data_IF_804229600331
#
_entry.id   IF_804229600331
#
_cell.length_a   1.000
_cell.length_b   1.000
_cell.length_c   1.000
_cell.angle_alpha   90.00
_cell.angle_beta   90.00
_cell.angle_gamma   90.00
#
_symmetry.space_group_name_H-M   'P 1'
#
loop_
_entity.id
_entity.type
_entity.pdbx_description
1 polymer ?
#
# COMPACT_ATOMS: atom_id res chain seq x y z
N UNK A 1 37.84 5.75 -6.77
CA UNK A 1 37.70 6.63 -6.42
C UNK A 1 36.44 7.39 -6.46
N UNK A 2 35.97 8.30 -6.00
CA UNK A 2 34.53 9.27 -6.11
C UNK A 2 34.76 9.92 -7.28
N UNK A 3 33.74 9.41 -8.14
CA UNK A 3 33.62 10.56 -9.51
C UNK A 3 33.26 11.72 -8.78
N UNK A 4 34.03 13.01 -9.32
CA UNK A 4 34.01 14.28 -8.28
C UNK A 4 32.58 15.09 -9.19
N UNK A 5 32.60 14.56 -10.72
CA UNK A 5 31.36 14.99 -11.13
C UNK A 5 30.25 15.02 -10.06
N UNK A 6 29.94 13.22 -9.39
CA UNK A 6 28.43 13.12 -8.75
C UNK A 6 28.85 13.67 -7.54
N UNK A 7 29.33 14.46 -6.59
CA UNK A 7 29.40 15.09 -5.55
C UNK A 7 28.71 16.60 -5.53
N UNK A 8 29.18 16.86 -6.96
CA UNK A 8 29.18 18.40 -7.81
C UNK A 8 27.40 18.74 -7.89
N UNK A 9 27.22 17.18 -8.79
CA UNK A 9 25.68 17.28 -9.12
C UNK A 9 25.02 17.43 -8.08
N UNK A 10 24.96 16.86 -6.62
CA UNK A 10 24.62 16.22 -5.56
C UNK A 10 24.77 18.04 -4.36
N UNK A 11 25.94 18.66 -4.30
CA UNK A 11 25.41 20.09 -4.17
C UNK A 11 24.74 20.98 -4.42
N UNK A 12 25.03 20.92 -6.26
CA UNK A 12 24.10 21.84 -6.98
C UNK A 12 22.67 21.31 -7.02
N UNK A 13 21.93 20.30 -6.78
CA UNK A 13 20.78 20.18 -6.45
C UNK A 13 20.35 20.45 -4.87
N UNK A 14 21.30 20.38 -3.70
CA UNK A 14 20.82 20.95 -2.51
C UNK A 14 20.67 22.19 -2.60
N UNK A 15 21.37 23.35 -3.14
CA UNK A 15 21.45 24.53 -3.52
C UNK A 15 20.60 24.67 -4.43
N UNK A 16 19.82 24.52 -5.26
CA UNK A 16 18.61 24.23 -6.18
C UNK A 16 17.50 24.54 -5.23
N UNK A 17 17.46 23.07 -4.07
CA UNK A 17 16.61 22.52 -3.98
C UNK A 17 16.02 23.59 -2.59
N UNK A 18 17.24 24.71 -1.82
CA UNK A 18 17.18 25.49 -1.13
C UNK A 18 16.16 26.58 -1.40
N UNK A 19 16.90 27.18 -3.31
CA UNK A 19 16.57 28.53 -3.49
C UNK A 19 15.22 28.37 -3.79
N UNK A 20 14.81 27.10 -4.44
CA UNK A 20 13.24 26.99 -5.17
C UNK A 20 12.76 26.52 -4.04
N UNK A 21 12.84 26.53 -2.70
CA UNK A 21 12.02 26.36 -1.64
C UNK A 21 11.53 27.77 -0.94
N UNK A 22 12.74 28.60 -0.83
CA UNK A 22 12.82 29.79 -0.24
C UNK A 22 12.15 31.13 -0.92
N UNK A 23 12.61 30.74 -2.79
CA UNK A 23 11.80 32.14 -3.52
C UNK A 23 10.05 32.25 -3.24
N UNK A 24 9.79 31.46 -3.80
CA UNK A 24 8.19 31.40 -3.58
C UNK A 24 7.60 32.04 -2.41
N UNK A 25 8.35 31.72 -0.92
CA UNK A 25 7.72 32.29 0.16
C UNK A 25 7.60 34.35 -0.17
N UNK A 26 8.60 34.71 -1.26
CA UNK A 26 8.27 36.04 -1.42
C UNK A 26 6.82 36.30 -2.52
N UNK A 27 6.63 35.02 -2.88
CA UNK A 27 5.34 35.36 -3.51
C UNK A 27 3.76 34.83 -3.13
N UNK A 28 3.88 34.82 -1.59
CA UNK A 28 2.86 34.80 -0.97
C UNK A 28 1.59 36.64 -0.86
N UNK A 29 1.46 36.65 -2.44
CA UNK A 29 0.72 38.03 -2.48
C UNK A 29 -0.44 37.69 -3.22
N UNK A 30 -1.21 38.12 -3.39
CA UNK A 30 -2.57 38.59 -4.50
C UNK A 30 -1.61 38.99 -5.69
N UNK A 31 -1.35 38.11 -7.16
CA UNK A 31 -1.13 38.98 -8.19
C UNK A 31 0.31 38.34 -8.48
N UNK A 32 1.37 38.67 -9.79
CA UNK A 32 2.48 38.16 -9.83
C UNK A 32 3.33 39.26 -9.40
N UNK A 33 3.76 39.51 -8.27
CA UNK A 33 4.63 40.43 -7.58
C UNK A 33 5.32 39.60 -6.45
N UNK A 34 6.47 40.15 -6.01
CA UNK A 34 7.56 39.81 -4.83
C UNK A 34 8.15 40.79 -4.17
N UNK A 35 7.58 40.37 -3.10
CA UNK A 35 7.78 41.55 -1.63
C UNK A 35 8.71 40.87 -1.03
N UNK A 36 9.87 41.49 -0.57
CA UNK A 36 10.99 41.21 0.39
C UNK A 36 10.03 40.77 1.68
N UNK A 37 9.13 42.13 2.22
CA UNK A 37 8.80 41.75 3.48
C UNK A 37 8.13 41.03 3.76
N UNK A 38 7.52 40.74 2.72
CA UNK A 38 6.08 39.30 2.65
C UNK A 38 7.44 37.98 2.83
N UNK A 39 8.72 38.00 2.74
CA UNK A 39 9.46 36.78 2.42
C UNK A 39 10.06 36.79 3.46
N UNK A 40 10.27 37.78 4.19
CA UNK A 40 10.53 37.68 5.75
C UNK A 40 9.64 37.33 6.62
N UNK A 41 8.58 37.74 6.96
CA UNK A 41 7.24 37.61 7.36
C UNK A 41 7.12 35.75 7.22
N UNK A 42 7.10 35.29 6.26
CA UNK A 42 6.81 34.02 5.80
C UNK A 42 7.86 32.81 6.69
N UNK A 43 9.38 33.26 6.67
CA UNK A 43 10.29 32.70 7.17
C UNK A 43 10.24 32.93 8.47
N UNK A 44 9.90 34.08 9.63
CA UNK A 44 9.88 34.27 10.37
C UNK A 44 9.04 33.23 11.39
N UNK A 45 9.45 32.46 12.54
CA UNK A 45 8.81 31.27 13.08
C UNK A 45 7.88 31.57 14.17
N UNK A 46 7.96 33.36 14.35
CA UNK A 46 7.11 33.54 15.83
C UNK A 46 5.78 33.69 15.85
N UNK A 47 5.02 34.12 14.66
CA UNK A 47 3.42 33.48 14.34
C UNK A 47 3.35 32.21 13.46
N UNK A 48 3.24 31.44 13.76
CA UNK A 48 3.51 30.01 12.65
C UNK A 48 2.21 29.50 13.34
N UNK A 49 1.06 29.38 12.02
CA UNK A 49 -0.22 28.54 12.16
C UNK A 49 -0.14 27.87 10.82
N UNK A 50 -0.05 26.40 11.07
CA UNK A 50 0.22 25.29 10.13
C UNK A 50 -1.23 25.39 8.72
N UNK A 51 -2.95 26.31 9.12
CA UNK A 51 -3.27 26.18 8.25
C UNK A 51 -2.72 27.32 7.31
N UNK A 52 -2.49 28.43 7.45
CA UNK A 52 -1.68 29.38 6.65
C UNK A 52 -0.47 29.32 6.08
N UNK A 53 0.46 29.37 7.24
CA UNK A 53 2.16 29.71 6.87
C UNK A 53 2.53 28.56 5.76
N UNK A 54 3.69 28.64 4.76
CA UNK A 54 4.10 27.82 4.31
C UNK A 54 5.58 27.22 4.66
N UNK A 55 5.89 27.57 6.11
CA UNK A 55 7.09 27.24 6.81
C UNK A 55 7.70 25.86 6.73
N UNK A 56 6.64 24.90 6.84
CA UNK A 56 6.85 23.52 6.72
C UNK A 56 7.66 23.18 5.57
N UNK A 57 7.42 23.66 4.48
CA UNK A 57 8.39 23.74 3.19
C UNK A 57 9.47 23.71 3.69
N UNK A 58 9.65 24.51 4.33
CA UNK A 58 11.51 24.64 4.66
C UNK A 58 12.03 23.57 5.68
N UNK A 59 11.37 23.45 6.39
CA UNK A 59 11.23 22.29 7.42
C UNK A 59 11.58 20.86 6.50
N UNK A 60 10.82 20.36 5.95
CA UNK A 60 10.75 19.55 4.69
C UNK A 60 12.25 19.49 3.73
N UNK A 61 12.50 20.48 3.56
CA UNK A 61 14.02 20.51 2.95
C UNK A 61 14.91 20.26 3.41
N UNK A 62 15.00 21.02 4.55
CA UNK A 62 16.17 20.84 6.01
C UNK A 62 15.73 19.30 6.11
N UNK A 63 15.20 18.40 6.12
CA UNK A 63 15.03 16.97 6.37
C UNK A 63 15.78 16.66 5.33
N UNK A 64 15.53 16.49 3.98
CA UNK A 64 15.33 16.28 2.55
C UNK A 64 17.12 16.41 2.73
N UNK A 65 17.67 17.22 3.42
CA UNK A 65 19.10 17.49 3.17
C UNK A 65 20.17 16.90 4.08
N UNK A 66 19.50 16.81 5.19
CA UNK A 66 20.24 15.87 6.30
C UNK A 66 20.04 14.25 5.66
N UNK A 67 19.10 14.08 5.25
CA UNK A 67 19.44 12.37 4.34
C UNK A 67 20.24 12.87 3.52
N UNK A 68 19.59 13.86 2.33
CA UNK A 68 21.00 13.47 1.60
C UNK A 68 22.68 13.51 2.06
N UNK A 69 23.08 14.47 3.38
CA UNK A 69 24.35 14.43 3.60
C UNK A 69 24.60 13.20 4.59
N UNK A 70 23.91 12.31 5.00
CA UNK A 70 23.90 10.83 5.47
C UNK A 70 23.69 9.74 4.69
N UNK A 71 23.10 9.57 3.48
CA UNK A 71 23.71 9.40 1.77
C UNK A 71 25.24 9.27 1.83
N UNK A 72 25.74 11.07 1.83
CA UNK A 72 27.27 11.32 1.14
C UNK A 72 28.31 10.40 2.28
N UNK A 73 27.79 10.25 3.24
CA UNK A 73 28.80 9.94 4.64
C UNK A 73 28.63 8.51 4.99
N UNK A 74 27.62 7.63 4.15
CA UNK A 74 27.62 6.42 3.95
C UNK A 74 28.23 5.82 2.78
N UNK A 75 28.45 6.96 1.71
CA UNK A 75 29.01 6.36 0.31
C UNK A 75 30.68 6.32 0.57
N UNK A 76 30.74 7.29 1.39
CA UNK A 76 32.08 7.78 1.99
C UNK A 76 32.92 7.00 2.62
N UNK A 77 32.00 5.89 3.85
CA UNK A 77 32.31 5.38 4.93
C UNK A 77 32.47 3.82 3.92
N UNK A 78 32.30 3.29 2.43
CA UNK A 78 32.11 2.36 1.73
C UNK A 78 30.90 0.86 2.57
N UNK A 79 30.05 1.69 3.49
CA UNK A 79 29.20 0.99 4.22
C UNK A 79 27.63 0.51 3.45
N UNK A 80 26.78 -0.65 3.32
CA UNK A 80 25.76 -0.36 2.54
C UNK A 80 24.85 0.36 2.34
N UNK A 81 24.87 0.58 1.03
CA UNK A 81 23.63 2.02 1.17
C UNK A 81 22.16 1.34 0.66
N UNK A 82 21.89 0.24 0.39
CA UNK A 82 20.39 -0.03 0.37
C UNK A 82 19.59 -0.21 1.33
N UNK A 83 19.71 -0.23 2.55
CA UNK A 83 18.88 -0.30 3.75
C UNK A 83 18.66 1.25 3.72
N UNK A 84 19.53 2.59 3.87
CA UNK A 84 19.40 3.47 3.53
C UNK A 84 18.98 4.56 2.61
N UNK A 85 18.90 3.66 1.40
CA UNK A 85 17.78 3.79 0.20
C UNK A 85 16.56 4.04 0.06
N UNK A 86 16.39 2.69 1.33
CA UNK A 86 14.74 2.30 1.81
C UNK A 86 13.95 3.19 2.16
N UNK A 87 15.10 3.49 3.53
CA UNK A 87 14.81 4.80 4.52
C UNK A 87 14.28 6.01 3.78
N UNK A 88 15.39 6.34 2.90
CA UNK A 88 15.25 7.78 2.18
C UNK A 88 14.40 7.96 1.66
N UNK A 89 14.29 6.55 0.56
CA UNK A 89 12.67 6.72 -0.17
C UNK A 89 11.50 7.02 0.49
N UNK A 90 10.93 6.02 2.09
CA UNK A 90 10.53 5.78 2.43
C UNK A 90 10.01 7.62 2.95
N UNK A 91 10.86 8.29 3.03
CA UNK A 91 10.85 9.91 3.34
C UNK A 91 10.28 10.29 2.42
N UNK A 92 10.71 10.27 1.39
CA UNK A 92 10.51 11.09 0.05
C UNK A 92 8.81 10.62 -0.20
N UNK A 93 8.42 9.73 0.01
CA UNK A 93 6.82 9.33 -0.12
C UNK A 93 6.11 9.93 0.98
N UNK A 94 6.58 10.34 2.40
CA UNK A 94 6.18 10.90 3.59
C UNK A 94 5.89 12.57 3.12
N UNK A 95 6.83 12.47 2.46
CA UNK A 95 7.22 14.11 2.31
C UNK A 95 6.19 14.15 0.83
N UNK A 96 6.15 13.79 0.06
CA UNK A 96 4.87 13.87 -1.05
C UNK A 96 3.10 14.21 0.02
N UNK A 97 3.55 13.04 0.11
CA UNK A 97 2.19 12.90 1.35
C UNK A 97 1.82 14.08 2.11
N UNK A 98 2.72 14.33 2.53
CA UNK A 98 2.85 15.99 3.36
C UNK A 98 2.66 16.96 2.65
N UNK A 99 2.86 17.49 1.51
CA UNK A 99 2.58 18.35 0.09
C UNK A 99 0.86 18.36 0.27
N UNK A 100 0.17 17.22 -0.11
CA UNK A 100 -1.30 17.18 -0.05
C UNK A 100 -1.90 17.30 0.93
N UNK A 101 -1.30 16.77 1.87
CA UNK A 101 -1.99 17.25 3.24
C UNK A 101 -2.06 18.84 3.55
N UNK A 102 -1.21 19.58 3.54
CA UNK A 102 -0.81 21.06 3.11
C UNK A 102 -1.72 21.60 2.13
N UNK A 103 -1.85 21.19 0.84
CA UNK A 103 -2.50 21.56 -0.27
C UNK A 103 -4.34 21.75 0.58
N UNK A 104 -4.61 20.91 0.90
CA UNK A 104 -5.89 20.36 1.62
C UNK A 104 -5.85 21.87 3.03
N UNK A 105 -5.19 21.83 3.99
CA UNK A 105 -5.18 22.92 4.55
C UNK A 105 -5.30 24.49 4.23
N UNK A 106 -4.79 24.57 3.16
CA UNK A 106 -4.52 26.13 2.15
C UNK A 106 -6.00 26.27 1.85
N UNK A 107 -6.52 25.00 1.39
CA UNK A 107 -8.16 25.16 0.35
C UNK A 107 -8.48 25.44 1.34
N UNK A 108 -8.99 25.27 2.78
CA UNK A 108 -8.99 25.78 3.62
C UNK A 108 -9.86 27.68 4.12
N UNK A 109 -8.83 28.22 3.48
CA UNK A 109 -8.94 29.33 3.42
C UNK A 109 -8.58 29.92 1.69
N UNK A 110 -9.64 30.43 1.09
CA UNK A 110 -9.77 30.33 -0.62
C UNK A 110 -8.82 31.53 -1.17
N UNK A 111 -9.02 32.12 -0.11
CA UNK A 111 -7.30 33.78 -0.20
C UNK A 111 -6.27 32.82 -0.71
N UNK A 112 -6.03 31.73 0.32
CA UNK A 112 -4.69 31.85 0.18
C UNK A 112 -4.31 30.88 -1.36
N UNK A 113 -5.64 30.30 -2.05
CA UNK A 113 -5.38 29.54 -3.14
C UNK A 113 -4.97 30.23 -4.33
N UNK A 114 -5.15 31.66 -4.14
CA UNK A 114 -4.70 32.67 -4.89
C UNK A 114 -3.12 32.98 -5.42
N UNK A 115 -2.32 32.74 -4.24
CA UNK A 115 -1.43 33.16 -4.16
C UNK A 115 -0.07 32.17 -4.74
N UNK A 116 0.52 32.48 -5.95
CA UNK A 116 1.13 31.74 -6.74
C UNK A 116 2.87 31.15 -6.12
N UNK A 117 2.94 31.35 -4.88
CA UNK A 117 3.76 31.36 -4.35
C UNK A 117 3.42 29.54 -3.64
N UNK A 118 2.04 29.46 -2.89
CA UNK A 118 1.52 28.28 -2.37
C UNK A 118 2.02 27.43 -3.48
N UNK A 119 1.26 27.05 -4.49
CA UNK A 119 1.46 26.29 -5.48
C UNK A 119 2.87 26.08 -6.03
N UNK A 120 3.63 27.09 -6.35
CA UNK A 120 5.00 26.86 -6.81
C UNK A 120 6.00 26.06 -5.54
N UNK A 121 5.46 26.26 -3.90
CA UNK A 121 6.14 25.56 -2.99
C UNK A 121 5.55 23.83 -3.15
N UNK A 122 4.55 23.66 -3.40
CA UNK A 122 3.74 22.43 -3.36
C UNK A 122 4.31 21.49 -4.09
N UNK A 123 4.28 22.46 -5.43
CA UNK A 123 4.45 21.21 -6.74
C UNK A 123 6.57 20.80 -6.44
N UNK A 124 7.12 21.96 -6.45
CA UNK A 124 8.38 22.23 -5.87
C UNK A 124 9.01 21.01 -4.79
N UNK A 125 8.21 20.65 -3.91
CA UNK A 125 8.36 20.34 -2.89
C UNK A 125 8.10 18.58 -2.80
N UNK A 126 7.56 18.39 -4.05
CA UNK A 126 6.64 16.61 -4.83
C UNK A 126 7.57 16.43 -5.57
N UNK A 127 8.47 17.72 -6.80
CA UNK A 127 9.48 17.54 -7.71
C UNK A 127 10.88 17.41 -6.58
N UNK A 128 10.96 18.49 -5.82
CA UNK A 128 12.36 17.92 -5.43
C UNK A 128 12.51 16.18 -3.97
N UNK A 129 11.56 16.20 -4.10
CA UNK A 129 11.62 14.74 -3.23
C UNK A 129 11.42 13.40 -4.08
N UNK A 130 10.96 13.43 -5.31
CA UNK A 130 11.23 12.59 -6.11
C UNK A 130 12.76 12.76 -6.88
N UNK A 131 13.45 13.97 -7.11
CA UNK A 131 14.34 14.34 -7.64
C UNK A 131 15.52 13.78 -6.98
N UNK A 132 15.35 14.44 -5.42
CA UNK A 132 16.48 13.76 -4.69
C UNK A 132 16.41 12.20 -4.48
N UNK A 133 15.35 11.83 -4.26
CA UNK A 133 15.27 10.10 -4.47
C UNK A 133 16.18 9.34 -5.45
N UNK A 134 15.66 9.83 -6.75
CA UNK A 134 16.20 9.73 -8.24
C UNK A 134 17.55 9.74 -7.88
N UNK A 135 18.49 11.04 -7.61
CA UNK A 135 19.46 11.48 -7.90
C UNK A 135 20.41 10.23 -6.91
N UNK A 136 19.65 10.08 -6.10
CA UNK A 136 20.17 8.97 -4.94
C UNK A 136 20.75 7.79 -5.73
N UNK A 137 19.35 7.20 -6.32
CA UNK A 137 19.64 5.87 -6.37
C UNK A 137 20.68 5.75 -7.96
N UNK A 138 20.21 7.10 -8.80
CA UNK A 138 21.06 6.75 -9.91
C UNK A 138 22.81 7.13 -9.36
N UNK A 139 23.01 7.59 -8.41
CA UNK A 139 24.86 7.69 -7.59
C UNK A 139 25.02 6.30 -7.11
N UNK A 140 24.19 5.95 -6.48
CA UNK A 140 24.58 4.13 -6.32
C UNK A 140 24.60 3.46 -7.10
N UNK A 141 23.82 3.49 -8.23
CA UNK A 141 23.71 2.67 -9.68
C UNK A 141 25.28 2.84 -10.35
N UNK A 142 25.41 4.31 -10.53
CA UNK A 142 26.68 4.50 -10.68
C UNK A 142 28.60 4.37 -10.18
N UNK A 143 28.10 4.20 -9.18
CA UNK A 143 29.33 4.50 -8.15
C UNK A 143 29.41 3.29 -7.44
N UNK A 144 28.38 2.38 -6.67
CA UNK A 144 28.46 0.98 -6.59
C UNK A 144 28.74 -0.08 -7.69
N UNK A 145 27.69 -0.07 -8.33
CA UNK A 145 27.48 -1.15 -9.74
C UNK A 145 28.64 -1.13 -10.64
N UNK A 146 29.04 -0.17 -10.80
CA UNK A 146 30.01 -0.37 -12.10
C UNK A 146 31.12 -0.82 -11.97
N UNK A 147 31.74 -0.88 -10.24
CA UNK A 147 33.01 -1.76 -10.11
C UNK A 147 32.65 -3.23 -9.68
N UNK A 148 31.22 -3.56 -9.51
CA UNK A 148 31.29 -4.65 -8.44
C UNK A 148 30.50 -5.68 -9.50
N UNK A 149 29.34 -5.08 -10.43
CA UNK A 149 28.97 -5.90 -11.49
C UNK A 149 29.61 -6.04 -12.80
N UNK A 150 30.58 -5.54 -12.92
CA UNK A 150 31.65 -5.43 -13.93
C UNK A 150 32.34 -7.12 -13.78
N UNK A 151 32.96 -6.30 -11.76
CA UNK A 151 33.20 -7.72 -11.85
C UNK A 151 32.56 -8.93 -11.45
N UNK A 152 31.40 -9.08 -10.74
CA UNK A 152 30.44 -10.23 -10.49
C UNK A 152 30.15 -11.13 -12.15
N UNK A 153 29.98 -10.27 -13.24
CA UNK A 153 30.17 -10.73 -14.79
C UNK A 153 31.01 -11.38 -15.08
N UNK A 154 32.33 -10.78 -15.06
CA UNK A 154 33.36 -11.37 -14.83
C UNK A 154 33.78 -12.38 -14.43
N UNK A 155 33.08 -12.48 -12.73
CA UNK A 155 33.53 -14.11 -12.36
C UNK A 155 32.36 -14.83 -12.49
N UNK A 156 31.46 -14.29 -12.90
CA UNK A 156 29.85 -15.42 -13.38
C UNK A 156 30.02 -15.84 -14.89
N UNK A 157 30.88 -15.44 -15.94
CA UNK A 157 31.19 -15.78 -17.19
C UNK A 157 32.60 -16.34 -16.77
N UNK A 158 33.65 -16.55 -16.11
CA UNK A 158 34.65 -17.25 -15.77
C UNK A 158 34.14 -18.51 -15.20
N UNK A 159 32.76 -18.75 -14.50
CA UNK A 159 32.12 -19.83 -13.56
C UNK A 159 31.16 -20.40 -15.04
N UNK A 160 30.96 -19.77 -15.05
CA UNK A 160 29.44 -20.30 -16.18
C UNK A 160 30.14 -21.27 -17.42
N UNK A 161 31.49 -20.91 -18.11
CA UNK A 161 32.20 -21.49 -18.85
C UNK A 161 33.00 -22.35 -18.45
N UNK A 162 33.52 -23.30 -17.54
CA UNK A 162 34.22 -24.39 -17.53
C UNK A 162 34.08 -25.37 -18.27
N UNK A 163 33.18 -25.48 -19.35
CA UNK A 163 32.25 -26.82 -19.81
C UNK A 163 31.84 -26.44 -21.41
N UNK A 164 32.23 -25.78 -22.08
CA UNK A 164 32.55 -25.38 -23.48
C UNK A 164 33.38 -26.27 -24.12
N UNK A 165 33.79 -27.27 -23.49
CA UNK A 165 35.08 -28.32 -23.94
C UNK A 165 34.37 -29.68 -23.41
N UNK A 166 33.15 -30.36 -22.78
CA UNK A 166 32.82 -31.39 -22.86
C UNK A 166 31.29 -31.79 -23.31
N UNK A 167 30.94 -33.01 -24.59
CA UNK A 167 30.02 -33.46 -25.20
C UNK A 167 28.47 -33.23 -24.18
N UNK A 168 27.80 -32.98 -24.47
CA UNK A 168 26.51 -33.37 -24.51
C UNK A 168 25.77 -34.39 -23.92
N UNK A 169 25.58 -34.93 -22.75
CA UNK A 169 24.84 -35.93 -22.97
C UNK A 169 23.22 -35.70 -22.35
N UNK A 170 22.35 -36.34 -22.87
CA UNK A 170 20.77 -36.08 -23.31
C UNK A 170 20.13 -36.31 -21.33
N UNK A 171 20.47 -35.72 -20.93
CA UNK A 171 19.04 -35.70 -19.69
C UNK A 171 17.80 -34.79 -20.27
N UNK A 172 16.49 -35.75 -20.07
CA UNK A 172 15.49 -35.40 -20.54
C UNK A 172 15.09 -34.06 -19.02
N UNK A 173 14.68 -33.04 -19.99
CA UNK A 173 14.43 -31.39 -18.64
C UNK A 173 13.47 -32.19 -18.42
N UNK A 174 12.80 -32.03 -16.99
CA UNK A 174 11.43 -32.72 -16.73
C UNK A 174 10.30 -31.78 -16.77
N UNK A 175 9.34 -32.19 -17.32
CA UNK A 175 8.42 -31.55 -17.84
C UNK A 175 7.75 -30.19 -17.41
N UNK A 176 7.92 -28.93 -17.90
CA UNK A 176 7.15 -27.99 -16.88
C UNK A 176 6.00 -28.28 -16.43
N UNK A 177 5.30 -28.53 -14.79
CA UNK A 177 4.12 -28.73 -14.76
C UNK A 177 3.15 -27.40 -15.38
N UNK A 178 2.29 -27.53 -16.18
CA UNK A 178 1.73 -26.38 -16.60
C UNK A 178 0.40 -25.89 -15.63
N UNK A 179 0.81 -24.84 -14.74
CA UNK A 179 -0.22 -23.98 -13.83
C UNK A 179 -1.36 -24.18 -14.90
N UNK A 180 -2.66 -24.71 -14.86
CA UNK A 180 -3.71 -24.66 -14.76
C UNK A 180 -4.57 -23.09 -14.37
N UNK A 181 -4.97 -22.22 -14.99
CA UNK A 181 -5.23 -20.70 -15.22
C UNK A 181 -5.92 -20.90 -13.75
N UNK A 182 -5.53 -19.54 -13.01
CA UNK A 182 -6.11 -19.60 -11.82
C UNK A 182 -7.72 -19.33 -11.79
N UNK A 183 -8.53 -18.58 -13.30
CA UNK A 183 -9.30 -18.28 -13.54
C UNK A 183 -10.55 -19.92 -13.91
N UNK A 184 -9.68 -20.76 -14.08
CA UNK A 184 -10.48 -22.35 -14.37
C UNK A 184 -10.35 -22.63 -12.70
N UNK A 185 -9.59 -22.69 -11.75
CA UNK A 185 -9.75 -23.12 -10.28
C UNK A 185 -11.05 -22.24 -9.71
N UNK A 186 -10.96 -20.88 -10.04
CA UNK A 186 -11.83 -20.36 -9.37
C UNK A 186 -13.28 -20.44 -9.79
N UNK A 187 -13.64 -20.67 -11.08
CA UNK A 187 -15.06 -21.32 -12.18
C UNK A 187 -15.24 -22.28 -11.18
N UNK A 188 -14.10 -23.44 -10.94
CA UNK A 188 -14.25 -24.85 -10.41
C UNK A 188 -15.11 -24.73 -8.75
N UNK A 189 -14.64 -23.82 -8.54
CA UNK A 189 -15.18 -23.56 -6.86
C UNK A 189 -16.48 -22.56 -7.04
N UNK A 190 -16.53 -22.01 -7.96
CA UNK A 190 -17.92 -21.20 -7.71
C UNK A 190 -18.78 -22.30 -8.32
N UNK A 191 -18.82 -22.88 -8.72
CA UNK A 191 -19.62 -24.17 -9.68
C UNK A 191 -20.43 -25.00 -8.40
N UNK A 192 -18.92 -25.46 -7.66
CA UNK A 192 -19.46 -25.96 -6.27
C UNK A 192 -20.60 -25.32 -5.36
N UNK A 193 -20.23 -24.08 -5.07
CA UNK A 193 -20.56 -22.94 -4.42
C UNK A 193 -22.03 -22.56 -4.76
N UNK A 194 -22.62 -22.53 -6.05
CA UNK A 194 -23.18 -21.91 -6.83
C UNK A 194 -24.17 -22.83 -6.41
N UNK A 195 -24.00 -24.81 -6.13
CA UNK A 195 -25.26 -25.25 -5.60
C UNK A 195 -26.03 -25.83 -4.24
N UNK A 196 -25.05 -24.58 -3.62
CA UNK A 196 -25.34 -24.19 -2.07
C UNK A 196 -25.69 -23.03 -2.40
N UNK A 197 -26.09 -22.36 -3.50
CA UNK A 197 -26.01 -20.21 -3.44
C UNK A 197 -27.05 -19.77 -2.02
N UNK A 198 -28.33 -20.77 -1.98
CA UNK A 198 -29.02 -19.98 -0.91
C UNK A 198 -28.32 -19.88 0.67
N UNK A 199 -27.49 -20.48 0.90
CA UNK A 199 -26.34 -19.83 2.38
C UNK A 199 -25.39 -18.78 1.99
N UNK A 200 -25.02 -18.92 0.95
CA UNK A 200 -24.32 -17.49 0.21
C UNK A 200 -24.51 -16.47 -0.15
N UNK A 201 -25.79 -16.45 -0.47
CA UNK A 201 -27.10 -15.33 -0.88
C UNK A 201 -27.11 -14.78 0.55
N UNK A 202 -27.66 -15.47 1.54
CA UNK A 202 -28.07 -15.59 2.82
C UNK A 202 -27.16 -14.01 3.42
N UNK A 203 -25.36 -15.03 3.28
CA UNK A 203 -24.80 -14.06 3.87
C UNK A 203 -24.15 -13.15 3.37
N UNK A 204 -24.44 -12.58 1.77
CA UNK A 204 -24.31 -11.37 1.21
C UNK A 204 -24.87 -10.73 1.45
N UNK A 205 -26.52 -10.97 2.09
CA UNK A 205 -27.53 -10.06 2.36
C UNK A 205 -26.41 -9.43 3.80
N UNK A 206 -25.92 -10.41 4.45
CA UNK A 206 -25.66 -10.14 5.69
C UNK A 206 -24.60 -9.18 5.98
N UNK A 207 -23.85 -9.55 4.85
CA UNK A 207 -23.04 -8.85 4.56
C UNK A 207 -22.60 -7.52 4.27
N UNK A 208 -23.63 -6.77 3.54
CA UNK A 208 -24.05 -5.43 2.91
C UNK A 208 -24.54 -5.03 4.06
N UNK A 209 -25.53 -5.55 5.23
CA UNK A 209 -26.03 -5.12 6.37
C UNK A 209 -24.95 -4.45 7.31
N UNK A 210 -24.08 -4.94 7.70
CA UNK A 210 -22.63 -5.53 8.05
C UNK A 210 -22.01 -4.49 7.73
N UNK A 211 -21.81 -3.85 6.42
CA UNK A 211 -20.48 -3.63 5.92
C UNK A 211 -21.27 -2.14 5.90
N UNK A 212 -22.34 -1.42 5.82
CA UNK A 212 -23.18 -0.25 6.03
C UNK A 212 -22.76 0.07 7.23
N UNK A 213 -23.17 -0.88 8.46
CA UNK A 213 -23.69 -0.39 9.93
C UNK A 213 -21.85 -0.33 10.26
N UNK A 214 -20.86 -0.68 9.74
CA UNK A 214 -19.55 -0.40 10.03
C UNK A 214 -18.82 0.67 9.41
N UNK A 215 -19.56 0.88 8.51
CA UNK A 215 -19.07 2.10 7.45
C UNK A 215 -19.60 3.73 8.30
N UNK A 216 -20.70 3.52 9.07
CA UNK A 216 -21.40 4.61 9.28
C UNK A 216 -20.72 4.90 10.98
N UNK A 217 -19.70 3.91 11.52
CA UNK A 217 -18.94 3.97 12.63
C UNK A 217 -18.34 4.74 13.26
N UNK A 218 -17.54 5.10 12.25
CA UNK A 218 -16.79 6.39 12.21
C UNK A 218 -16.87 8.10 11.93
N UNK A 219 -18.09 8.33 11.54
CA UNK A 219 -18.86 9.20 11.02
C UNK A 219 -20.02 9.55 12.69
N UNK A 220 -20.17 8.93 13.17
CA UNK A 220 -20.70 9.08 14.37
C UNK A 220 -20.11 8.97 15.34
N UNK A 221 -18.51 8.35 15.57
CA UNK A 221 -17.68 9.05 16.73
C UNK A 221 -17.30 10.73 16.00
N UNK A 222 -17.22 11.20 14.95
CA UNK A 222 -17.04 12.20 14.71
C UNK A 222 -18.12 13.18 14.90
N UNK A 223 -18.88 12.88 14.74
CA UNK A 223 -20.09 13.69 15.88
C UNK A 223 -20.01 13.81 17.00
N UNK A 224 -20.17 12.99 17.73
CA UNK A 224 -19.73 12.34 19.38
C UNK A 224 -18.28 13.61 19.55
N UNK A 225 -17.30 13.89 18.77
CA UNK A 225 -16.19 14.58 19.04
C UNK A 225 -16.72 16.15 18.59
N UNK A 226 -17.40 16.42 17.77
CA UNK A 226 -18.13 17.61 17.14
C UNK A 226 -19.03 18.32 18.63
N UNK A 227 -19.93 17.52 18.84
CA UNK A 227 -20.46 17.75 19.99
C UNK A 227 -20.38 17.68 21.65
N UNK A 228 -18.97 17.33 21.78
CA UNK A 228 -18.28 17.38 22.91
C UNK A 228 -17.38 18.78 22.89
N UNK A 229 -16.71 19.19 21.47
CA UNK A 229 -16.12 20.19 21.25
C UNK A 229 -17.04 21.71 21.68
N UNK A 230 -18.24 21.70 20.80
CA UNK A 230 -19.71 22.69 21.10
C UNK A 230 -19.84 22.42 22.58
N UNK A 231 -19.65 22.47 23.37
CA UNK A 231 -20.10 23.10 24.68
C UNK A 231 -21.62 23.82 24.63
N UNK A 232 -22.46 23.14 24.33
CA UNK A 232 -24.10 24.13 24.79
C UNK A 232 -24.96 23.94 25.19
N UNK A 233 -26.01 23.97 26.66
CA UNK A 233 -26.47 23.39 27.41
C UNK A 233 -27.64 22.43 26.74
N UNK A 234 -27.76 22.66 25.58
CA UNK A 234 -28.57 21.62 24.33
C UNK A 234 -27.72 21.01 23.31
N UNK A 235 -26.88 20.82 23.68
CA UNK A 235 -25.89 20.09 23.07
C UNK A 235 -26.37 18.96 23.77
N UNK A 236 -26.11 18.34 25.17
CA UNK A 236 -26.57 17.49 26.04
C UNK A 236 -27.30 16.21 25.47
N UNK A 237 -28.61 16.81 24.63
CA UNK A 237 -29.57 15.39 24.20
C UNK A 237 -29.33 15.38 22.69
N UNK A 238 -28.36 16.04 22.08
CA UNK A 238 -27.88 15.88 20.93
C UNK A 238 -26.45 14.78 21.05
N UNK A 239 -25.68 14.52 22.15
CA UNK A 239 -24.78 13.69 22.38
C UNK A 239 -25.32 13.06 22.76
N UNK A 240 -26.01 12.40 23.75
CA UNK A 240 -26.68 11.05 24.34
C UNK A 240 -27.47 10.12 23.04
N UNK A 241 -28.59 11.23 22.19
CA UNK A 241 -29.00 10.70 21.02
C UNK A 241 -27.92 9.93 19.74
N UNK A 242 -26.70 10.67 19.68
CA UNK A 242 -25.76 10.23 18.87
C UNK A 242 -24.87 8.99 19.94
N UNK A 243 -25.04 8.87 20.83
CA UNK A 243 -24.17 8.26 21.21
C UNK A 243 -24.92 6.67 20.91
N UNK A 244 -26.22 7.13 21.24
CA UNK A 244 -27.03 5.34 21.35
C UNK A 244 -27.49 4.77 20.07
N UNK A 245 -27.78 6.19 18.87
CA UNK A 245 -27.14 5.60 17.30
C UNK A 245 -25.86 5.09 17.15
N UNK A 246 -24.71 5.31 17.79
CA UNK A 246 -23.80 4.68 17.56
C UNK A 246 -23.79 3.30 17.97
N UNK A 247 -23.82 3.37 19.14
CA UNK A 247 -23.86 1.85 20.18
C UNK A 247 -25.02 0.77 19.25
N UNK A 248 -26.22 1.51 18.67
CA UNK A 248 -27.22 0.63 18.08
C UNK A 248 -26.66 0.11 16.64
N UNK A 249 -26.09 1.15 16.34
CA UNK A 249 -25.10 0.51 14.45
C UNK A 249 -23.73 -0.58 15.00
N UNK A 250 -23.07 -0.33 16.23
CA UNK A 250 -22.05 -1.68 16.39
C UNK A 250 -22.54 -2.45 17.10
N UNK A 251 -23.87 -2.70 17.72
CA UNK A 251 -24.74 -4.18 18.07
C UNK A 251 -25.18 -4.50 16.81
N UNK A 252 -25.71 -3.77 15.56
CA UNK A 252 -26.16 -4.40 14.56
C UNK A 252 -25.00 -4.71 13.69
N UNK A 253 -23.67 -4.61 13.47
CA UNK A 253 -22.76 -4.46 13.07
C UNK A 253 -21.61 -5.85 13.39
N UNK A 254 -21.99 -6.03 14.56
CA UNK A 254 -21.59 -7.65 15.58
C UNK A 254 -22.41 -8.91 15.18
N UNK A 255 -23.95 -8.75 15.27
CA UNK A 255 -24.91 -9.17 14.92
C UNK A 255 -24.68 -10.04 13.79
N UNK A 256 -24.83 -9.05 12.81
CA UNK A 256 -24.94 -9.25 11.29
C UNK A 256 -23.31 -9.88 10.72
N UNK A 257 -22.07 -9.00 11.34
CA UNK A 257 -20.81 -10.33 11.44
C UNK A 257 -21.35 -11.93 11.81
N UNK A 258 -21.19 -12.05 12.96
CA UNK A 258 -21.85 -13.43 13.34
C UNK A 258 -22.30 -14.15 12.23
N UNK A 259 -23.85 -13.78 12.20
CA UNK A 259 -24.92 -14.47 11.10
C UNK A 259 -24.17 -14.86 9.92
N UNK A 260 -23.51 -13.63 9.07
CA UNK A 260 -22.84 -13.56 8.01
C UNK A 260 -21.60 -14.75 8.56
N UNK A 261 -20.66 -14.70 9.35
CA UNK A 261 -19.56 -16.26 9.51
C UNK A 261 -20.14 -17.08 9.47
N UNK A 262 -21.18 -17.19 10.67
CA UNK A 262 -21.93 -18.88 10.38
C UNK A 262 -22.44 -19.22 9.09
N UNK A 263 -23.16 -18.14 8.66
CA UNK A 263 -23.58 -18.93 7.26
C UNK A 263 -22.60 -19.31 5.76
N UNK A 264 -21.85 -18.59 5.83
CA UNK A 264 -20.28 -19.12 5.12
C UNK A 264 -19.65 -20.79 5.55
N UNK A 265 -19.48 -20.36 7.10
CA UNK A 265 -18.75 -21.54 7.50
C UNK A 265 -19.77 -22.70 7.26
N UNK A 266 -21.59 -22.76 7.29
CA UNK A 266 -22.15 -23.43 6.93
C UNK A 266 -22.06 -23.89 5.79
N UNK A 267 -22.33 -22.85 4.88
CA UNK A 267 -22.07 -22.96 3.25
C UNK A 267 -20.76 -24.17 3.00
N UNK A 268 -19.97 -23.60 3.51
CA UNK A 268 -18.38 -24.38 3.28
C UNK A 268 -18.36 -25.54 3.80
N UNK A 269 -19.25 -26.10 4.92
CA UNK A 269 -19.25 -27.39 5.07
C UNK A 269 -20.24 -27.76 4.18
N UNK A 270 -20.87 -27.82 3.89
CA UNK A 270 -21.98 -28.00 2.99
C UNK A 270 -21.08 -28.57 1.52
N UNK A 271 -20.28 -27.56 1.08
CA UNK A 271 -19.24 -27.80 -0.05
C UNK A 271 -18.51 -28.97 0.41
N UNK A 272 -17.42 -28.75 1.75
CA UNK A 272 -16.39 -29.92 2.24
C UNK A 272 -17.11 -31.47 1.73
N UNK A 273 -18.32 -31.30 2.21
CA UNK A 273 -19.27 -32.59 2.69
C UNK A 273 -18.95 -32.86 0.91
N UNK A 274 -20.08 -32.04 -0.37
CA UNK A 274 -20.30 -33.07 -0.97
C UNK A 274 -19.28 -33.22 -2.17
N UNK A 275 -18.48 -32.76 -1.70
CA UNK A 275 -16.35 -32.42 -2.38
C UNK A 275 -16.29 -33.77 -2.03
N UNK A 276 -15.99 -34.52 -0.86
CA UNK A 276 -15.75 -35.51 -0.51
C UNK A 276 -16.60 -36.49 -1.05
N UNK A 277 -17.72 -36.79 -0.73
CA UNK A 277 -18.49 -37.64 -1.13
C UNK A 277 -18.09 -38.16 -2.93
N UNK A 278 -18.23 -36.80 -3.55
CA UNK A 278 -17.93 -36.98 -5.37
C UNK A 278 -16.39 -37.88 -5.41
N UNK A 279 -15.79 -37.41 -4.80
CA UNK A 279 -14.28 -37.72 -5.02
C UNK A 279 -14.48 -39.47 -4.29
N UNK A 280 -15.07 -39.54 -3.29
CA UNK A 280 -15.23 -40.86 -2.46
C UNK A 280 -16.02 -41.77 -3.63
N UNK A 281 -16.76 -41.60 -4.18
CA UNK A 281 -17.76 -42.29 -5.30
C UNK A 281 -16.50 -42.55 -6.84
N UNK A 282 -15.73 -41.15 -7.22
CA UNK A 282 -14.88 -41.27 -8.10
C UNK A 282 -13.93 -42.39 -7.62
N UNK A 283 -13.59 -42.53 -6.25
CA UNK A 283 -12.25 -43.89 -6.34
C UNK A 283 -12.81 -45.15 -6.17
N UNK A 284 -13.93 -45.33 -5.82
CA UNK A 284 -14.35 -46.93 -5.82
C UNK A 284 -14.82 -47.42 -7.00
N UNK A 285 -15.02 -46.21 -7.87
CA UNK A 285 -15.13 -47.01 -9.21
C UNK A 285 -13.84 -47.34 -10.29
N UNK A 286 -12.46 -47.14 -9.94
CA UNK A 286 -11.28 -46.73 -10.24
C UNK A 286 -11.07 -48.66 -10.50
N UNK A 287 -10.14 -48.74 -11.20
CA UNK A 287 -9.69 -49.92 -11.77
C UNK A 287 -8.31 -50.47 -10.37
N UNK A 288 -8.14 -51.70 -10.29
CA UNK A 288 -7.62 -51.98 -9.28
C UNK A 288 -5.85 -51.71 -10.03
N UNK A 289 -5.23 -51.22 -11.13
CA UNK A 289 -4.35 -51.16 -11.46
C UNK A 289 -3.63 -49.89 -11.13
N UNK A 290 -4.89 -49.09 -10.77
CA UNK A 290 -4.74 -47.53 -10.14
C UNK A 290 -4.28 -47.36 -8.45
N UNK A 291 -4.84 -48.77 -7.78
CA UNK A 291 -4.41 -48.24 -6.25
C UNK A 291 -3.27 -49.47 -6.18
N UNK A 292 -3.05 -50.42 -7.52
CA UNK A 292 -1.04 -50.61 -7.10
C UNK A 292 -0.22 -49.59 -7.26
N UNK A 293 -0.65 -48.47 -7.76
CA UNK A 293 0.67 -47.43 -7.91
C UNK A 293 0.67 -46.46 -7.39
N UNK A 294 -0.74 -45.98 -6.38
CA UNK A 294 -0.89 -44.90 -5.56
C UNK A 294 -0.75 -46.08 -4.13
N UNK A 295 -0.07 -45.16 -3.26
CA UNK A 295 0.13 -45.02 -1.68
C UNK A 295 -1.38 -44.84 -1.03
N UNK A 296 -2.15 -45.67 0.06
CA UNK A 296 -3.36 -45.34 0.44
C UNK A 296 -3.50 -44.27 1.09
N UNK A 297 -2.12 -44.02 1.45
CA UNK A 297 -1.86 -42.94 2.56
C UNK A 297 -2.19 -41.32 1.81
N UNK A 298 -1.20 -41.40 0.72
CA UNK A 298 -1.66 -40.46 -0.51
C UNK A 298 -2.92 -40.14 -0.90
N UNK A 299 -3.91 -41.49 -1.38
CA UNK A 299 -5.20 -41.58 -1.33
C UNK A 299 -6.24 -40.59 -0.33
N UNK A 300 -5.98 -41.54 1.02
CA UNK A 300 -6.59 -40.39 2.35
C UNK A 300 -6.36 -39.15 2.30
N UNK A 301 -5.05 -38.61 2.09
CA UNK A 301 -4.44 -37.01 2.37
C UNK A 301 -5.04 -35.98 1.37
N UNK A 302 -5.23 -36.93 -0.28
CA UNK A 302 -6.33 -36.30 -1.10
C UNK A 302 -7.44 -35.82 -0.87
N UNK A 303 -8.56 -36.76 0.28
CA UNK A 303 -9.62 -36.79 0.30
C UNK A 303 -10.06 -36.29 1.57
N UNK A 304 -9.26 -36.29 2.42
CA UNK A 304 -9.40 -35.31 3.47
C UNK A 304 -8.26 -33.83 3.40
N UNK A 305 -7.22 -34.26 3.15
CA UNK A 305 -6.40 -32.52 3.75
C UNK A 305 -6.37 -31.86 2.23
N UNK A 306 -6.61 -32.12 1.18
CA UNK A 306 -6.48 -31.04 -0.10
C UNK A 306 -8.19 -31.20 -0.22
N UNK A 307 -9.00 -31.64 -0.10
CA UNK A 307 -10.76 -31.60 0.16
C UNK A 307 -10.49 -30.41 0.83
N UNK A 308 -10.02 -30.62 2.36
CA UNK A 308 -10.26 -29.26 3.66
C UNK A 308 -9.30 -27.83 2.88
N UNK A 309 -8.16 -28.10 2.22
CA UNK A 309 -7.78 -27.11 2.06
C UNK A 309 -8.63 -26.18 1.15
N UNK A 310 -9.03 -26.33 0.04
CA UNK A 310 -9.94 -26.13 -1.60
C UNK A 310 -11.17 -25.68 -0.70
N UNK A 311 -12.08 -26.32 0.31
CA UNK A 311 -13.02 -25.47 1.39
C UNK A 311 -12.75 -24.43 1.95
N UNK A 312 -11.42 -24.38 2.90
CA UNK A 312 -11.20 -23.30 3.59
C UNK A 312 -10.43 -22.16 2.48
N UNK A 313 -9.81 -22.64 1.66
CA UNK A 313 -9.85 -21.06 0.51
C UNK A 313 -11.09 -20.43 0.17
N UNK A 314 -11.95 -21.43 -0.27
CA UNK A 314 -13.20 -21.03 -0.37
C UNK A 314 -13.90 -20.34 0.47
N UNK A 315 -14.35 -20.36 1.83
CA UNK A 315 -14.97 -19.72 2.76
C UNK A 315 -13.51 -18.82 3.49
N UNK A 316 -12.30 -18.66 3.93
CA UNK A 316 -11.70 -17.54 4.15
C UNK A 316 -11.55 -16.75 2.80
N UNK A 317 -11.14 -16.80 1.83
CA UNK A 317 -10.16 -15.81 0.71
C UNK A 317 -11.66 -15.46 0.04
N UNK A 318 -12.61 -16.16 -0.16
CA UNK A 318 -13.59 -15.19 -0.89
C UNK A 318 -14.72 -14.39 0.26
N UNK A 319 -15.01 -14.81 1.31
CA UNK A 319 -15.19 -14.10 2.15
C UNK A 319 -14.64 -12.85 2.45
N UNK A 320 -13.12 -12.91 2.55
CA UNK A 320 -12.58 -11.86 3.09
C UNK A 320 -12.09 -10.92 1.42
N UNK A 321 -12.67 -11.14 0.30
CA UNK A 321 -12.00 -10.81 -0.64
C UNK A 321 -13.83 -10.07 -0.71
N UNK A 322 -15.33 -10.44 -0.98
CA UNK A 322 -16.30 -10.13 -0.43
C UNK A 322 -16.47 -8.84 -0.03
N UNK A 323 -16.25 -9.45 1.39
CA UNK A 323 -16.51 -8.20 2.61
C UNK A 323 -15.56 -7.20 1.76
N UNK A 324 -14.25 -7.12 1.71
CA UNK A 324 -13.56 -6.05 1.45
C UNK A 324 -13.85 -5.57 0.15
N UNK A 325 -14.02 -5.84 -0.62
CA UNK A 325 -14.74 -4.79 -2.19
C UNK A 325 -15.92 -4.49 -1.90
N UNK A 326 -17.11 -5.17 -0.55
CA UNK A 326 -18.41 -4.45 -0.49
C UNK A 326 -17.57 -3.21 0.64
N UNK A 327 -16.65 -2.78 1.54
CA UNK A 327 -16.41 -2.07 2.24
C UNK A 327 -15.63 -1.49 1.70
N UNK A 328 -14.84 -1.69 0.54
CA UNK A 328 -14.13 -0.57 -0.28
C UNK A 328 -14.97 0.17 -0.74
N UNK A 329 -15.96 -0.33 -1.39
CA UNK A 329 -16.89 0.57 -2.71
C UNK A 329 -17.89 1.14 -1.34
N UNK A 330 -18.21 0.92 -0.69
CA UNK A 330 -19.07 1.65 0.13
C UNK A 330 -18.40 2.90 1.45
N UNK A 331 -16.78 2.47 1.32
CA UNK A 331 -15.93 3.48 2.26
C UNK A 331 -16.14 4.71 1.06
N UNK A 332 -15.78 3.87 -0.18
CA UNK A 332 -15.10 5.17 -1.22
C UNK A 332 -16.60 5.87 -1.50
N UNK A 333 -17.83 5.72 -1.62
CA UNK A 333 -18.56 6.39 -2.21
C UNK A 333 -19.43 7.23 -0.38
N UNK A 334 -18.83 6.96 0.52
CA UNK A 334 -19.26 7.35 1.87
C UNK A 334 -17.87 8.47 2.10
N UNK A 335 -16.93 8.52 1.85
CA UNK A 335 -15.73 9.69 1.70
C UNK A 335 -16.01 10.29 0.65
N UNK A 336 -16.67 10.07 -0.45
CA UNK A 336 -16.87 11.48 -1.19
C UNK A 336 -17.98 12.07 -0.93
N UNK A 337 -19.19 11.48 -0.34
CA UNK A 337 -19.67 12.29 0.11
C UNK A 337 -19.59 13.31 1.21
N UNK A 338 -18.72 12.73 2.27
CA UNK A 338 -18.46 13.51 3.18
C UNK A 338 -17.15 15.10 2.80
N UNK A 339 -16.26 14.41 1.85
CA UNK A 339 -15.77 15.70 1.54
C UNK A 339 -14.45 14.95 0.16
N UNK A 340 -15.33 15.66 -1.14
CA UNK A 340 -14.73 15.26 -2.08
C UNK A 340 -12.75 15.87 -2.39
N UNK A 341 -12.42 16.61 -1.92
CA UNK A 341 -11.32 17.00 -1.58
C UNK A 341 -10.50 15.98 -0.81
N UNK A 342 -10.77 15.92 0.28
CA UNK A 342 -9.65 15.02 1.05
C UNK A 342 -9.73 13.67 0.50
N UNK A 343 -10.95 13.28 0.12
CA UNK A 343 -10.56 11.81 -0.82
C UNK A 343 -10.07 11.74 -2.14
N UNK A 344 -9.82 12.95 -2.91
CA UNK A 344 -9.18 13.18 -4.04
C UNK A 344 -7.34 13.17 -3.21
N UNK A 345 -7.22 13.85 -2.79
CA UNK A 345 -6.07 13.72 -1.82
C UNK A 345 -5.46 12.36 -1.55
N UNK A 346 -6.18 11.71 -0.65
CA UNK A 346 -6.27 10.07 -0.07
C UNK A 346 -6.00 9.01 -1.67
N UNK A 347 -6.66 9.64 -2.88
CA UNK A 347 -6.50 8.50 -3.68
C UNK A 347 -4.99 8.62 -4.52
N UNK A 348 -4.44 10.11 -4.48
CA UNK A 348 -3.26 10.29 -5.50
C UNK A 348 -2.15 10.22 -4.19
N UNK A 349 -2.46 9.40 -2.76
CA UNK A 349 -1.20 9.39 -1.80
C UNK A 349 -1.40 7.49 -1.88
N UNK A 350 -2.43 7.20 -2.34
CA UNK A 350 -2.44 5.48 -2.25
C UNK A 350 -1.23 4.71 -3.24
N UNK A 351 -0.95 5.06 -4.78
CA UNK A 351 -0.42 4.68 -5.54
C UNK A 351 0.43 4.57 -5.17
N UNK A 352 1.72 5.62 -4.74
CA UNK A 352 2.98 5.84 -4.48
C UNK A 352 3.49 4.92 -3.04
N UNK A 353 2.62 4.88 -2.13
CA UNK A 353 2.78 3.98 -1.41
C UNK A 353 2.59 2.49 -1.97
N UNK A 354 1.88 1.79 -2.60
CA UNK A 354 1.67 0.76 -3.22
C UNK A 354 3.07 0.49 -3.62
N UNK A 355 3.51 1.27 -4.65
CA UNK A 355 4.52 0.92 -5.17
C UNK A 355 6.03 1.07 -4.65
N UNK A 356 5.93 1.77 -3.35
CA UNK A 356 7.14 1.81 -2.66
C UNK A 356 6.96 0.50 -1.56
N UNK A 357 6.09 -0.43 -0.87
CA UNK A 357 5.90 -1.48 -0.34
C UNK A 357 6.28 -2.13 -1.29
N UNK A 358 5.73 -2.62 -2.34
CA UNK A 358 6.66 -3.49 -3.60
C UNK A 358 7.90 -3.71 -3.99
N UNK A 359 8.52 -2.47 -3.90
CA UNK A 359 9.74 -2.47 -3.95
C UNK A 359 10.68 -2.74 -3.01
N UNK A 360 9.72 -2.85 -1.35
CA UNK A 360 10.69 -2.90 0.03
C UNK A 360 10.00 -4.78 -0.43
N UNK A 361 9.11 -4.97 -0.22
CA UNK A 361 8.77 -6.57 0.20
C UNK A 361 10.16 -7.07 -1.54
N UNK A 362 9.88 -6.96 -2.86
CA UNK A 362 11.17 -7.28 -3.67
C UNK A 362 12.46 -7.43 -3.08
N UNK A 363 12.89 -6.43 -2.38
CA UNK A 363 14.17 -6.49 -1.76
C UNK A 363 14.45 -7.42 -0.54
N UNK A 364 13.42 -7.27 0.48
CA UNK A 364 13.23 -8.36 1.50
C UNK A 364 13.35 -9.83 0.92
N UNK A 365 12.39 -10.41 0.17
CA UNK A 365 12.17 -11.89 -0.56
C UNK A 365 13.80 -11.90 -1.19
N UNK A 366 14.76 -10.64 -1.80
CA UNK A 366 15.86 -10.91 -2.45
C UNK A 366 16.72 -11.43 -1.28
N UNK A 367 17.28 -10.43 -0.13
CA UNK A 367 17.88 -10.48 0.82
C UNK A 367 17.59 -11.81 1.90
N UNK A 368 16.46 -12.51 1.87
CA UNK A 368 15.98 -13.61 2.34
C UNK A 368 16.26 -15.29 1.79
N UNK A 369 16.69 -15.12 0.85
CA UNK A 369 17.11 -15.80 -0.11
C UNK A 369 18.84 -16.52 -0.25
N UNK A 370 19.39 -15.24 0.12
CA UNK A 370 20.63 -15.09 0.16
C UNK A 370 21.41 -15.70 1.30
N UNK A 371 20.74 -16.10 2.50
CA UNK A 371 20.99 -16.62 3.61
C UNK A 371 20.54 -17.77 4.07
#
# INVERSE_FOLDING_TARGET
>A
MANPWAIVLLLAYVLIDLAWTIIPFGLYIPGFGFDYNTLERNLNPVEYNILKNGFDFLVCTLLRFIFVLLGLILIATKRSTKLFFLIFASFGVCSISFSLVKLLCFSEYPEQLKYVGIWMSIVWNILGSILSVASFHFLIRKWLFKTEYERMQEEAEAEENPEENAPANGEEKPEKVTRKSVTAHVKFLLQYACQYWPWFSMACVFLVIYSTARIFIPFYTGQVIANIVHRDEKSSYAFYSTVLKMCGFMIVATLFAGLRGASFSWGGALVNRIMRKNLFDSLIRQEIAFFDKMQTGAILSRLTTDCQTVTNILDLNINLFMRNSVMLVGSLIFMLNLSWRLTVVTFIVIPPIGVFTKLYGDYYDVSFWDY
#
